data_IF_272235356464
#
_entry.id   IF_272235356464
#
_cell.length_a   1.000
_cell.length_b   1.000
_cell.length_c   1.000
_cell.angle_alpha   90.00
_cell.angle_beta   90.00
_cell.angle_gamma   90.00
#
_symmetry.space_group_name_H-M   'P 1'
#
loop_
_entity.id
_entity.type
_entity.pdbx_description
1 polymer ?
#
# COMPACT_ATOMS: atom_id res chain seq x y z
N UNK A 1 9.35 64.28 -10.70
CA UNK A 1 9.66 63.04 -10.99
C UNK A 1 9.30 62.25 -9.37
N UNK A 2 8.27 62.31 -8.45
CA UNK A 2 8.06 61.42 -7.64
C UNK A 2 6.66 60.92 -8.06
N UNK A 3 6.05 61.22 -9.37
CA UNK A 3 5.06 60.34 -9.74
C UNK A 3 5.01 59.25 -11.01
N UNK A 4 6.81 59.09 -11.38
CA UNK A 4 7.28 58.56 -12.16
C UNK A 4 7.60 57.10 -11.14
N UNK A 5 8.21 57.17 -10.22
CA UNK A 5 8.78 55.90 -9.33
C UNK A 5 7.17 55.94 -8.73
N UNK A 6 6.78 55.98 -8.37
CA UNK A 6 4.98 55.54 -7.70
C UNK A 6 4.69 54.25 -8.96
N UNK A 7 4.46 54.81 -10.11
CA UNK A 7 4.32 54.00 -11.10
C UNK A 7 4.96 52.79 -11.56
N UNK A 8 6.75 53.23 -11.22
CA UNK A 8 7.65 51.97 -11.33
C UNK A 8 7.11 50.63 -10.38
N UNK A 9 6.86 51.56 -8.55
CA UNK A 9 7.10 50.63 -7.65
C UNK A 9 5.42 49.79 -8.10
N UNK A 10 4.37 50.63 -8.58
CA UNK A 10 3.36 49.97 -8.56
C UNK A 10 3.32 48.87 -9.57
N UNK A 11 4.01 48.89 -10.73
CA UNK A 11 4.10 47.99 -11.71
C UNK A 11 5.43 46.76 -11.37
N UNK A 12 6.29 47.18 -10.38
CA UNK A 12 7.20 46.08 -9.68
C UNK A 12 6.41 44.99 -8.49
N UNK A 13 5.63 46.21 -7.87
CA UNK A 13 4.43 45.38 -6.72
C UNK A 13 2.95 44.43 -7.90
N UNK A 14 3.02 44.60 -8.83
CA UNK A 14 2.03 43.91 -9.19
C UNK A 14 2.29 42.12 -10.08
N UNK A 15 3.88 43.10 -10.52
CA UNK A 15 4.15 41.81 -10.96
C UNK A 15 4.97 40.99 -9.79
N UNK A 16 5.36 41.22 -8.80
CA UNK A 16 5.64 40.26 -7.77
C UNK A 16 4.37 39.22 -6.92
N UNK A 17 2.91 40.37 -6.98
CA UNK A 17 1.89 39.21 -6.75
C UNK A 17 1.14 38.40 -7.64
N UNK A 18 2.05 38.71 -9.15
CA UNK A 18 1.42 37.77 -9.79
C UNK A 18 2.29 36.56 -9.72
N UNK A 19 3.61 36.31 -9.73
CA UNK A 19 4.48 35.60 -9.84
C UNK A 19 4.28 34.90 -8.51
N UNK A 20 3.78 35.43 -7.29
CA UNK A 20 3.33 34.30 -6.22
C UNK A 20 2.06 33.46 -6.70
N UNK A 21 0.70 34.16 -7.43
CA UNK A 21 0.01 33.38 -7.91
C UNK A 21 0.18 32.20 -8.83
N UNK A 22 1.37 32.22 -9.24
CA UNK A 22 1.56 31.04 -10.56
C UNK A 22 2.33 29.95 -9.44
N UNK A 23 2.35 29.63 -8.36
CA UNK A 23 2.93 28.46 -7.61
C UNK A 23 2.05 27.33 -7.81
N UNK A 24 2.48 26.58 -9.17
CA UNK A 24 1.94 25.25 -9.34
C UNK A 24 2.60 24.41 -7.91
N UNK A 25 1.69 24.02 -7.28
CA UNK A 25 1.78 22.91 -5.86
C UNK A 25 1.92 21.62 -6.76
N UNK A 26 3.55 22.03 -6.37
CA UNK A 26 4.13 20.28 -6.97
C UNK A 26 3.55 19.19 -6.25
N UNK A 27 3.22 18.85 -7.16
CA UNK A 27 2.26 16.85 -6.52
C UNK A 27 3.07 16.11 -6.58
N UNK A 28 3.92 15.45 -5.17
CA UNK A 28 5.13 14.64 -5.64
C UNK A 28 4.19 12.93 -5.32
N UNK A 29 3.17 13.28 -4.66
CA UNK A 29 2.41 11.64 -4.23
C UNK A 29 1.01 11.83 -4.91
N UNK A 30 0.48 10.69 -5.26
CA UNK A 30 -0.91 10.45 -5.58
C UNK A 30 -1.42 10.83 -4.36
N UNK A 31 -3.42 11.37 -4.58
CA UNK A 31 -4.00 12.27 -3.59
C UNK A 31 -4.32 10.74 -3.26
N UNK A 32 -4.68 11.18 -1.72
CA UNK A 32 -5.50 9.88 -1.14
C UNK A 32 -6.65 9.09 -1.48
N UNK A 33 -6.58 8.22 -1.69
CA UNK A 33 -7.83 7.31 -1.90
C UNK A 33 -8.40 6.07 -0.61
N UNK A 34 -9.45 6.33 -0.17
CA UNK A 34 -10.12 5.87 1.08
C UNK A 34 -10.13 4.11 0.06
N UNK A 35 -10.86 4.08 -0.45
CA UNK A 35 -11.11 2.68 -1.56
C UNK A 35 -9.74 1.86 -1.25
N UNK A 36 -8.70 2.41 -1.71
CA UNK A 36 -6.98 1.71 -1.70
C UNK A 36 -6.69 1.14 -0.33
N UNK A 37 -7.19 2.27 0.72
CA UNK A 37 -7.51 1.96 2.48
C UNK A 37 -7.89 0.92 2.66
N UNK A 38 -9.01 0.89 2.41
CA UNK A 38 -10.16 -0.32 2.90
C UNK A 38 -9.71 -1.22 1.98
N UNK A 39 -9.48 -1.27 0.77
CA UNK A 39 -8.78 -2.58 0.02
C UNK A 39 -7.50 -3.31 0.61
N UNK A 40 -6.71 -2.61 1.19
CA UNK A 40 -5.28 -2.85 2.39
C UNK A 40 -5.86 -3.43 3.38
N UNK A 41 -6.88 -2.80 4.19
CA UNK A 41 -7.57 -3.47 5.18
C UNK A 41 -7.70 -4.61 5.68
N UNK A 42 -8.60 -4.73 4.05
CA UNK A 42 -9.51 -6.29 3.21
C UNK A 42 -8.12 -7.43 3.11
N UNK A 43 -7.41 -6.95 2.81
CA UNK A 43 -6.69 -7.94 2.40
C UNK A 43 -5.82 -8.65 3.56
N UNK A 44 -5.33 -7.40 4.19
CA UNK A 44 -4.67 -7.41 5.62
C UNK A 44 -5.48 -8.98 6.72
N UNK A 45 -6.54 -8.66 6.85
CA UNK A 45 -7.61 -9.09 7.34
C UNK A 45 -8.06 -10.73 6.60
N UNK A 46 -7.77 -10.73 5.41
CA UNK A 46 -8.25 -11.84 4.64
C UNK A 46 -6.78 -13.03 5.19
N UNK A 47 -5.51 -12.54 5.04
CA UNK A 47 -3.90 -12.60 5.36
C UNK A 47 -4.11 -12.78 7.09
N UNK A 48 -4.28 -12.10 7.97
CA UNK A 48 -4.20 -12.27 9.40
C UNK A 48 -5.36 -13.52 9.61
N UNK A 49 -6.60 -14.02 8.87
CA UNK A 49 -7.49 -15.02 9.22
C UNK A 49 -7.08 -15.85 8.60
N UNK A 50 -6.31 -16.22 7.77
CA UNK A 50 -5.36 -17.49 7.38
C UNK A 50 -4.65 -17.92 8.19
N UNK A 51 -3.78 -17.05 8.43
CA UNK A 51 -2.69 -17.75 9.65
C UNK A 51 -3.22 -17.41 11.20
N UNK A 52 -4.93 -17.05 11.38
CA UNK A 52 -5.16 -17.61 13.04
C UNK A 52 -5.66 -19.00 12.61
N UNK A 53 -6.14 -19.09 11.40
CA UNK A 53 -7.04 -20.86 11.01
C UNK A 53 -5.85 -22.14 10.57
N UNK A 54 -5.18 -21.31 10.63
CA UNK A 54 -3.51 -22.20 10.41
C UNK A 54 -3.18 -22.50 11.76
N UNK A 55 -3.15 -21.60 12.88
CA UNK A 55 -2.72 -21.72 14.22
C UNK A 55 -3.86 -22.77 15.08
N UNK A 56 -4.99 -22.24 14.59
CA UNK A 56 -6.12 -23.62 15.30
C UNK A 56 -6.00 -25.02 14.87
N UNK A 57 -5.53 -25.44 14.12
CA UNK A 57 -5.13 -26.87 13.52
C UNK A 57 -3.87 -27.23 14.14
N UNK A 58 -3.66 -28.61 14.34
CA UNK A 58 -2.90 -29.58 14.74
C UNK A 58 -2.02 -29.37 13.34
N UNK A 59 -0.55 -29.24 13.28
CA UNK A 59 0.50 -29.19 12.67
C UNK A 59 0.26 -30.42 11.39
N UNK A 60 -0.30 -31.56 11.51
CA UNK A 60 -0.33 -32.45 10.50
C UNK A 60 -1.64 -32.37 9.81
N UNK A 61 -2.44 -31.18 9.89
CA UNK A 61 -3.67 -30.98 9.50
C UNK A 61 -3.64 -29.89 8.53
N UNK A 62 -2.38 -28.81 9.22
CA UNK A 62 -1.88 -27.85 8.58
C UNK A 62 -1.32 -27.52 6.60
N UNK A 63 -1.87 -28.68 5.73
CA UNK A 63 -1.67 -29.05 4.56
C UNK A 63 -1.77 -28.38 3.39
N UNK A 64 -0.84 -27.70 2.36
CA UNK A 64 -1.41 -27.23 1.50
C UNK A 64 -2.99 -27.44 1.21
N UNK A 65 -2.84 -28.61 0.79
CA UNK A 65 -4.10 -28.76 0.22
C UNK A 65 -5.44 -28.04 0.98
N UNK A 66 -5.47 -27.82 2.33
CA UNK A 66 -6.53 -27.37 3.08
C UNK A 66 -6.10 -26.34 2.95
N UNK A 67 -5.48 -25.43 2.21
CA UNK A 67 -5.13 -24.28 2.19
C UNK A 67 -5.22 -23.15 0.59
N UNK A 68 -5.27 -24.30 -0.05
CA UNK A 68 -4.98 -23.98 -1.60
C UNK A 68 -6.32 -23.36 -2.21
N UNK A 69 -7.43 -22.77 -1.47
CA UNK A 69 -8.22 -22.17 -2.22
C UNK A 69 -8.33 -20.48 -1.06
N UNK A 70 -7.92 -20.65 -0.19
CA UNK A 70 -7.58 -19.81 0.68
C UNK A 70 -6.09 -18.40 0.05
N UNK A 71 -5.13 -19.56 -0.36
CA UNK A 71 -4.27 -19.09 -1.08
C UNK A 71 -3.90 -18.54 -2.59
N UNK A 72 -5.21 -18.84 -3.35
CA UNK A 72 -5.68 -18.36 -4.55
C UNK A 72 -6.76 -17.02 -4.12
N UNK A 73 -7.31 -17.02 -3.00
CA UNK A 73 -8.34 -15.93 -3.28
C UNK A 73 -7.60 -14.63 -2.66
N UNK A 74 -6.58 -14.89 -1.68
CA UNK A 74 -5.81 -13.49 -1.38
C UNK A 74 -4.67 -13.44 -2.32
N UNK A 75 -4.61 -14.05 -3.74
CA UNK A 75 -3.54 -14.31 -4.53
C UNK A 75 -4.40 -13.37 -6.21
N UNK A 76 -5.69 -13.26 -5.53
CA UNK A 76 -6.64 -12.58 -6.61
C UNK A 76 -6.79 -10.75 -6.15
N UNK A 77 -6.93 -10.81 -4.95
CA UNK A 77 -7.42 -9.71 -4.12
C UNK A 77 -5.76 -8.92 -4.14
N UNK A 78 -4.54 -9.39 -4.08
CA UNK A 78 -3.41 -8.75 -3.97
C UNK A 78 -3.12 -8.50 -5.11
N UNK A 79 -3.69 -8.92 -6.47
CA UNK A 79 -3.63 -8.70 -7.85
C UNK A 79 -4.85 -7.76 -8.33
N UNK A 80 -5.55 -7.81 -7.86
CA UNK A 80 -6.94 -6.35 -7.96
C UNK A 80 -6.17 -5.25 -7.23
N UNK A 81 -5.35 -5.98 -6.17
CA UNK A 81 -5.26 -4.52 -5.22
C UNK A 81 -3.95 -3.94 -6.16
N UNK A 82 -2.97 -4.39 -6.81
CA UNK A 82 -1.85 -3.71 -7.82
C UNK A 82 -2.74 -3.30 -8.91
N UNK A 83 -3.01 -3.66 -9.45
CA UNK A 83 -3.87 -3.25 -11.04
C UNK A 83 -4.53 -1.78 -10.42
N UNK A 84 -5.03 -1.21 -9.59
CA UNK A 84 -5.30 -0.48 -8.75
C UNK A 84 -4.35 0.59 -8.95
N UNK A 85 -3.58 0.70 -7.47
CA UNK A 85 -1.89 0.79 -7.67
C UNK A 85 -1.11 1.64 -8.63
N UNK A 86 -1.30 0.27 -9.56
CA UNK A 86 -0.94 0.44 -11.06
C UNK A 86 -0.86 1.77 -11.83
N UNK A 87 -2.97 1.89 -12.43
CA UNK A 87 -3.46 3.03 -13.13
C UNK A 87 -3.29 4.08 -11.80
N UNK A 88 -3.04 4.28 -10.97
CA UNK A 88 -2.71 5.74 -10.11
C UNK A 88 -1.59 6.51 -10.57
N UNK A 89 -1.46 7.84 -10.91
CA UNK A 89 -0.65 8.89 -11.18
C UNK A 89 0.28 8.53 -9.86
N UNK A 90 1.64 8.89 -9.96
CA UNK A 90 2.81 9.56 -9.04
C UNK A 90 2.52 8.35 -7.50
N UNK A 91 2.25 7.25 -8.03
CA UNK A 91 1.99 6.03 -6.43
C UNK A 91 2.91 4.76 -6.62
N UNK A 92 4.27 4.97 -6.98
CA UNK A 92 5.04 4.34 -7.28
C UNK A 92 5.64 3.38 -6.26
N UNK A 93 5.20 4.07 -5.08
CA UNK A 93 5.57 3.68 -3.63
C UNK A 93 4.68 2.49 -2.96
N UNK A 94 3.33 2.92 -3.11
CA UNK A 94 2.58 1.94 -2.75
C UNK A 94 2.25 0.80 -3.84
N UNK A 95 2.82 0.86 -5.37
CA UNK A 95 2.91 0.17 -5.82
C UNK A 95 3.69 -1.47 -5.21
N UNK A 96 5.02 -0.85 -5.50
CA UNK A 96 5.91 -1.54 -4.65
C UNK A 96 5.83 -1.96 -3.60
N UNK A 97 5.05 -1.84 -2.42
CA UNK A 97 4.93 -2.19 -1.77
C UNK A 97 3.55 -3.50 -2.02
N UNK A 98 2.85 -3.01 -2.49
CA UNK A 98 1.84 -4.60 -3.23
C UNK A 98 2.87 -5.32 -3.76
N UNK A 99 3.51 -5.55 -4.83
CA UNK A 99 4.56 -5.89 -5.56
C UNK A 99 5.31 -7.13 -4.37
N UNK A 100 6.16 -6.51 -3.54
CA UNK A 100 6.80 -6.79 -2.32
C UNK A 100 5.65 -7.85 -1.48
N UNK A 101 4.61 -7.53 -1.37
CA UNK A 101 3.42 -8.18 -0.39
C UNK A 101 3.17 -9.70 -1.63
N UNK A 102 2.91 -9.07 -2.89
CA UNK A 102 2.41 -10.79 -3.16
C UNK A 102 3.46 -11.50 -3.96
N UNK A 103 4.94 -10.86 -3.51
CA UNK A 103 6.01 -11.82 -4.02
C UNK A 103 6.42 -13.06 -2.92
N UNK A 104 6.26 -12.20 -1.57
CA UNK A 104 6.24 -12.84 -0.19
C UNK A 104 5.02 -13.89 -0.29
N UNK A 105 3.53 -13.28 -0.91
CA UNK A 105 2.69 -14.17 -0.57
C UNK A 105 2.77 -15.72 -1.60
N UNK A 106 3.38 -15.59 -2.28
CA UNK A 106 3.99 -16.15 -3.84
C UNK A 106 5.12 -17.36 -2.92
N UNK A 107 5.84 -16.50 -2.36
CA UNK A 107 6.91 -17.31 -1.71
C UNK A 107 6.83 -18.69 -0.79
N UNK A 108 5.74 -18.12 0.16
CA UNK A 108 5.56 -18.68 1.13
C UNK A 108 4.30 -19.84 0.17
N UNK A 109 3.12 -19.28 -0.59
CA UNK A 109 2.50 -20.72 -1.60
C UNK A 109 3.39 -21.86 -1.66
N UNK A 110 4.15 -21.28 -2.24
CA UNK A 110 5.59 -22.48 -2.70
C UNK A 110 6.12 -23.23 -1.93
N UNK A 111 6.64 -22.86 -0.48
CA UNK A 111 6.86 -23.10 0.47
C UNK A 111 6.40 -23.91 0.86
N UNK A 112 4.93 -23.75 1.50
CA UNK A 112 3.76 -24.49 1.80
C UNK A 112 3.44 -25.30 0.79
N UNK A 113 3.52 -25.23 -0.39
CA UNK A 113 3.27 -26.54 -1.48
C UNK A 113 4.31 -27.99 -1.51
N UNK A 114 5.56 -27.64 -1.14
CA UNK A 114 6.62 -28.27 -0.99
C UNK A 114 7.28 -29.23 0.15
N UNK A 115 6.92 -28.10 1.12
CA UNK A 115 6.78 -28.46 2.63
C UNK A 115 5.81 -30.05 2.84
N UNK A 116 4.24 -29.04 2.51
CA UNK A 116 3.16 -29.58 3.36
C UNK A 116 2.90 -29.13 4.17
N UNK A 117 3.02 -28.61 4.77
CA UNK A 117 3.01 -27.89 6.67
C UNK A 117 3.55 -26.58 7.01
N UNK A 118 3.19 -25.87 8.03
CA UNK A 118 3.49 -24.85 8.27
C UNK A 118 3.78 -25.00 9.89
N UNK A 119 4.80 -24.56 10.23
CA UNK A 119 4.88 -24.87 11.62
C UNK A 119 4.48 -23.36 12.73
N UNK A 120 4.59 -23.41 14.05
CA UNK A 120 3.61 -22.58 14.61
C UNK A 120 4.63 -21.58 14.44
N UNK A 121 6.15 -21.23 14.70
CA UNK A 121 7.22 -20.64 14.68
C UNK A 121 6.72 -19.55 13.28
N UNK A 122 7.14 -20.16 12.19
CA UNK A 122 6.69 -20.09 11.08
C UNK A 122 5.18 -18.88 11.01
N UNK A 123 4.10 -19.75 11.25
CA UNK A 123 2.58 -18.51 11.75
C UNK A 123 2.56 -17.21 12.09
N UNK A 124 3.82 -17.70 13.34
CA UNK A 124 3.89 -16.41 14.15
C UNK A 124 4.87 -15.03 13.31
N UNK A 125 5.89 -15.61 12.66
CA UNK A 125 6.59 -14.78 12.35
C UNK A 125 6.22 -14.08 11.08
N UNK A 126 5.30 -15.37 9.72
CA UNK A 126 4.72 -14.45 9.55
C UNK A 126 3.40 -13.71 9.43
N UNK A 127 2.51 -13.40 10.32
CA UNK A 127 1.71 -12.70 10.79
C UNK A 127 2.35 -11.75 10.90
N UNK A 128 3.29 -11.24 11.74
CA UNK A 128 3.93 -10.63 11.97
C UNK A 128 4.67 -9.42 11.23
N UNK A 129 5.11 -10.26 10.01
CA UNK A 129 5.71 -9.61 9.33
C UNK A 129 4.62 -9.17 7.90
N UNK A 130 3.54 -9.74 7.80
CA UNK A 130 2.41 -9.05 7.29
C UNK A 130 1.72 -8.33 7.98
N UNK A 131 1.48 -8.10 8.89
CA UNK A 131 1.21 -7.03 9.82
C UNK A 131 1.82 -5.87 9.32
N UNK A 132 3.24 -6.04 9.87
CA UNK A 132 4.07 -4.84 9.12
C UNK A 132 4.06 -4.25 8.18
N UNK A 133 3.96 -4.60 6.95
CA UNK A 133 3.70 -4.84 5.43
C UNK A 133 2.35 -3.83 5.21
N UNK A 134 1.15 -4.47 5.63
CA UNK A 134 0.15 -3.87 5.66
C UNK A 134 -0.34 -2.47 6.47
N UNK A 135 0.14 -2.31 7.34
CA UNK A 135 0.63 -1.35 8.31
C UNK A 135 1.35 -0.02 7.59
N UNK A 136 2.45 -0.92 7.19
CA UNK A 136 3.79 0.54 6.34
C UNK A 136 2.13 1.09 5.47
N UNK A 137 1.44 0.22 4.27
CA UNK A 137 0.81 0.51 3.09
C UNK A 137 -0.44 1.37 3.84
N UNK A 138 -0.94 1.23 5.10
CA UNK A 138 -2.33 2.30 5.42
C UNK A 138 -1.81 3.15 5.99
N UNK A 139 -0.48 3.31 6.65
CA UNK A 139 0.20 4.51 7.15
C UNK A 139 0.67 5.56 5.76
N UNK A 140 1.24 4.93 4.87
CA UNK A 140 1.33 5.61 3.60
C UNK A 140 0.35 6.50 2.75
N UNK A 141 -0.82 5.56 2.70
CA UNK A 141 -1.46 6.00 1.74
C UNK A 141 -2.51 7.25 2.51
N UNK A 142 -2.79 7.02 4.04
CA UNK A 142 -3.08 8.19 4.91
C UNK A 142 -2.38 9.82 5.65
N UNK A 143 -0.98 8.94 5.04
CA UNK A 143 -0.21 10.52 4.69
C UNK A 143 -0.45 11.26 3.75
N UNK A 144 -1.21 10.86 2.92
CA UNK A 144 -1.92 11.99 1.81
C UNK A 144 -2.54 12.80 1.54
N UNK A 145 -3.32 12.51 2.98
CA UNK A 145 -4.46 13.60 3.30
C UNK A 145 -3.87 14.70 3.68
N UNK A 146 -2.78 14.64 4.49
CA UNK A 146 -2.07 15.98 4.44
C UNK A 146 -1.28 16.58 3.11
#
# INVERSE_FOLDING_TARGET
>A
MVKSWLKVLVVIGSLLILSMASGCALQMVSNFDMQTEQQIMDVAKKVDRFYVQLSELPKEKRTFHFSQSTYLNIEVELSALLMRQKVRELNELTTKQVEITQNLWLQDKQQHQQVNSISDFLIKTRKQQYQRLFLAMIRGEQAKQQ
#
